data_IF_799680211234
#
_entry.id   IF_799680211234
#
_cell.length_a   1.000
_cell.length_b   1.000
_cell.length_c   1.000
_cell.angle_alpha   90.00
_cell.angle_beta   90.00
_cell.angle_gamma   90.00
#
_symmetry.space_group_name_H-M   'P 1'
#
loop_
_entity.id
_entity.type
_entity.pdbx_description
1 polymer ?
#
# COMPACT_ATOMS: atom_id res chain seq x y z
N UNK A 1 -17.26 -8.00 -4.96
CA UNK A 1 -16.01 -7.20 -4.49
C UNK A 1 -15.38 -7.19 -5.08
N UNK A 2 -14.79 -5.94 -5.40
CA UNK A 2 -13.89 -4.65 -6.15
C UNK A 2 -12.56 -5.28 -5.79
N UNK A 3 -11.84 -5.52 -7.13
CA UNK A 3 -10.60 -5.64 -7.27
C UNK A 3 -9.72 -4.86 -6.55
N UNK A 4 -8.28 -5.54 -6.15
CA UNK A 4 -7.42 -4.28 -5.85
C UNK A 4 -7.19 -3.21 -6.44
N UNK A 5 -7.01 -3.17 -7.49
CA UNK A 5 -6.46 -2.37 -8.94
C UNK A 5 -7.64 -1.39 -9.56
N UNK A 6 -8.79 -1.69 -9.01
CA UNK A 6 -10.06 -1.04 -8.84
C UNK A 6 -10.73 -0.01 -8.43
N UNK A 7 -9.84 -0.23 -7.17
CA UNK A 7 -9.88 0.79 -5.83
C UNK A 7 -8.91 1.99 -6.09
N UNK A 8 -9.49 3.20 -6.41
CA UNK A 8 -8.77 4.33 -5.95
C UNK A 8 -8.70 5.00 -4.31
N UNK A 9 -8.31 5.46 -3.87
CA UNK A 9 -8.05 5.78 -2.64
C UNK A 9 -8.20 7.27 -2.45
N UNK A 10 -9.39 7.87 -1.88
CA UNK A 10 -10.03 9.53 -1.90
C UNK A 10 -8.37 10.44 -0.86
N UNK A 11 -7.94 9.76 -0.55
CA UNK A 11 -7.08 10.75 0.64
C UNK A 11 -5.53 10.56 0.26
N UNK A 12 -4.74 11.54 0.01
CA UNK A 12 -3.13 11.51 -0.63
C UNK A 12 -2.02 12.16 0.56
N UNK A 13 -1.43 11.72 0.80
CA UNK A 13 -0.52 11.81 1.88
C UNK A 13 1.11 11.85 1.39
N UNK A 14 2.00 12.68 2.31
CA UNK A 14 3.23 13.11 1.36
C UNK A 14 4.04 11.40 1.13
N UNK A 15 4.91 12.25 0.44
CA UNK A 15 5.51 10.92 -0.56
C UNK A 15 6.76 10.33 0.31
N UNK A 16 7.10 11.33 0.99
CA UNK A 16 8.80 11.15 1.71
C UNK A 16 9.60 10.33 1.19
N UNK A 17 10.32 9.45 2.01
CA UNK A 17 11.48 8.79 1.44
C UNK A 17 11.33 7.62 0.27
N UNK A 18 11.64 7.41 -0.75
CA UNK A 18 11.13 6.57 -2.09
C UNK A 18 11.77 5.54 -1.95
N UNK A 19 11.89 4.06 -2.05
CA UNK A 19 12.66 2.71 -2.23
C UNK A 19 12.03 2.23 -3.34
N UNK A 20 12.54 1.82 -4.29
CA UNK A 20 12.09 0.53 -5.48
C UNK A 20 12.89 -0.67 -5.48
N UNK A 21 11.48 -1.74 -4.59
CA UNK A 21 12.08 -3.31 -4.78
C UNK A 21 11.76 -3.80 -6.13
N UNK A 22 12.47 -4.75 -6.20
CA UNK A 22 12.54 -5.67 -7.63
C UNK A 22 11.67 -6.58 -7.71
N UNK A 23 10.47 -7.46 -5.88
CA UNK A 23 9.38 -7.93 -6.13
C UNK A 23 8.21 -7.61 -5.12
N UNK A 24 7.43 -8.29 -5.01
CA UNK A 24 6.12 -7.86 -3.91
C UNK A 24 7.23 -8.91 -2.69
N UNK A 25 7.98 -9.75 -2.83
CA UNK A 25 8.19 -10.76 -1.83
C UNK A 25 9.19 -9.93 -1.25
N UNK A 26 10.17 -9.30 -1.67
CA UNK A 26 11.12 -8.20 -1.45
C UNK A 26 10.20 -6.83 -0.81
N UNK A 27 9.43 -6.85 -1.62
CA UNK A 27 7.89 -5.26 -0.31
C UNK A 27 8.27 -6.23 1.17
N UNK A 28 7.33 -7.70 0.80
CA UNK A 28 7.28 -7.54 2.55
C UNK A 28 8.52 -8.38 3.24
N UNK A 29 9.56 -8.62 2.80
CA UNK A 29 10.49 -8.94 3.80
C UNK A 29 10.95 -7.68 4.48
N UNK A 30 10.77 -6.29 3.36
CA UNK A 30 11.39 -4.85 3.84
C UNK A 30 10.18 -4.53 5.12
N UNK A 31 9.42 -4.78 4.78
CA UNK A 31 8.06 -4.48 5.92
C UNK A 31 8.15 -5.30 6.62
N UNK A 32 8.36 -6.49 6.69
CA UNK A 32 8.33 -7.09 8.05
C UNK A 32 9.73 -7.25 9.34
N UNK A 33 10.70 -6.59 8.37
CA UNK A 33 12.17 -6.23 9.30
C UNK A 33 12.16 -4.81 9.72
N UNK A 34 11.01 -3.56 9.07
CA UNK A 34 11.26 -2.46 9.32
C UNK A 34 10.07 -1.62 10.40
N UNK A 35 9.11 -2.86 10.69
CA UNK A 35 8.08 -2.63 11.83
C UNK A 35 7.92 -3.29 12.81
N UNK A 36 8.88 -3.74 13.37
CA UNK A 36 8.98 -4.70 14.63
C UNK A 36 7.90 -4.44 15.58
N UNK A 37 7.59 -2.87 15.93
CA UNK A 37 6.54 -2.17 16.80
C UNK A 37 5.17 -1.99 16.68
N UNK A 38 4.93 -2.68 15.08
CA UNK A 38 3.91 -2.53 14.34
C UNK A 38 3.57 -0.60 14.48
N UNK A 39 4.49 -0.13 14.41
CA UNK A 39 4.54 1.67 14.12
C UNK A 39 4.19 2.15 13.22
N UNK A 40 4.01 2.04 11.99
CA UNK A 40 3.60 2.23 11.16
C UNK A 40 2.08 2.00 10.70
N UNK A 41 1.61 3.00 9.93
CA UNK A 41 0.12 3.30 9.41
C UNK A 41 0.40 2.97 8.44
N UNK A 42 -0.02 2.14 7.06
CA UNK A 42 -0.17 1.71 5.99
C UNK A 42 -1.47 1.88 5.19
N UNK A 43 -1.27 2.78 3.97
CA UNK A 43 -1.77 3.14 2.68
C UNK A 43 -1.50 1.75 1.80
N UNK A 44 -1.86 1.58 0.86
CA UNK A 44 -1.76 1.20 -0.49
C UNK A 44 -2.29 1.38 -1.68
N UNK A 45 -1.45 1.96 -2.93
CA UNK A 45 -2.29 1.81 -4.33
C UNK A 45 -1.87 0.81 -5.07
N UNK A 46 -2.84 0.36 -5.94
CA UNK A 46 -2.17 -0.80 -7.02
C UNK A 46 -2.36 0.03 -8.12
N UNK A 47 -1.35 0.62 -8.97
CA UNK A 47 -1.32 1.09 -10.49
C UNK A 47 -0.97 0.33 -11.41
N UNK A 48 -2.43 0.19 -12.11
CA UNK A 48 -2.32 -0.65 -13.23
C UNK A 48 -2.28 0.98 -14.64
N UNK A 49 -1.30 0.73 -15.27
CA UNK A 49 -0.90 1.75 -16.49
C UNK A 49 -1.66 1.54 -17.53
N UNK A 50 -2.23 0.77 -17.51
CA UNK A 50 -3.30 0.37 -19.19
C UNK A 50 -4.45 0.81 -18.64
N UNK A 51 -4.97 1.88 -17.46
CA UNK A 51 -5.81 2.24 -17.18
C UNK A 51 -5.69 4.01 -17.10
N UNK A 52 -6.95 5.02 -18.06
CA UNK A 52 -7.00 5.70 -18.39
C UNK A 52 -6.47 6.86 -17.07
N UNK A 53 -7.18 6.58 -15.62
CA UNK A 53 -6.56 7.37 -14.89
C UNK A 53 -5.42 7.21 -14.38
N UNK A 54 -4.48 6.75 -14.80
CA UNK A 54 -2.72 7.11 -14.82
C UNK A 54 -2.38 6.94 -15.36
N UNK A 55 -2.71 7.69 -16.66
CA UNK A 55 -2.01 8.23 -17.62
C UNK A 55 -1.23 9.74 -17.42
N UNK A 56 -1.80 10.15 -16.00
CA UNK A 56 -0.96 11.46 -15.91
C UNK A 56 0.46 10.48 -15.42
N UNK A 57 0.64 9.41 -14.93
CA UNK A 57 1.80 8.79 -14.24
C UNK A 57 2.52 8.13 -15.29
N UNK A 58 1.98 8.42 -16.58
CA UNK A 58 2.57 7.10 -17.10
C UNK A 58 3.52 8.13 -18.29
N UNK A 59 5.24 7.50 -18.60
CA UNK A 59 5.96 8.12 -18.93
C UNK A 59 5.93 7.29 -21.00
N UNK A 60 6.27 8.27 -21.87
CA UNK A 60 5.98 8.22 -23.34
C UNK A 60 7.04 6.86 -23.68
N UNK A 61 7.24 5.85 -24.21
CA UNK A 61 7.54 4.86 -24.21
C UNK A 61 7.70 3.78 -23.43
N UNK A 62 7.09 3.91 -22.36
CA UNK A 62 6.91 2.44 -21.10
C UNK A 62 5.68 1.49 -21.76
N UNK A 63 5.80 0.82 -20.96
CA UNK A 63 4.85 -0.97 -21.00
C UNK A 63 3.86 -0.30 -20.54
N UNK A 64 2.88 0.15 -21.00
CA UNK A 64 0.78 0.17 -20.52
C UNK A 64 1.07 -0.92 -19.96
N UNK A 65 1.41 -2.20 -20.18
CA UNK A 65 1.15 -3.06 -19.60
C UNK A 65 1.71 -3.53 -17.95
N UNK A 66 2.46 -2.39 -17.67
CA UNK A 66 3.17 -2.60 -15.95
C UNK A 66 2.45 -2.43 -15.54
N UNK A 67 2.00 -3.23 -14.25
CA UNK A 67 1.46 -2.93 -13.04
C UNK A 67 2.40 -2.68 -11.53
N UNK A 68 1.98 -1.73 -10.29
CA UNK A 68 3.01 -1.51 -9.73
C UNK A 68 2.35 -1.57 -8.48
N UNK A 69 2.56 -2.06 -7.19
CA UNK A 69 2.02 -1.88 -5.79
C UNK A 69 2.84 -1.04 -5.39
N UNK A 70 2.40 0.09 -5.02
CA UNK A 70 2.97 1.17 -3.42
C UNK A 70 2.49 1.08 -2.60
N UNK A 71 3.20 0.85 -1.66
CA UNK A 71 2.96 0.86 -0.19
C UNK A 71 3.32 2.16 0.62
N UNK A 72 2.28 3.15 1.08
CA UNK A 72 2.29 4.52 1.80
C UNK A 72 2.60 4.17 3.70
N UNK A 73 3.78 4.72 3.88
CA UNK A 73 4.33 4.35 5.37
C UNK A 73 4.38 5.50 6.26
N UNK A 74 3.35 5.77 7.25
CA UNK A 74 3.37 6.80 7.95
C UNK A 74 3.74 6.18 9.24
N UNK A 75 5.10 6.61 10.34
CA UNK A 75 5.46 6.54 11.61
C UNK A 75 4.62 7.59 11.86
N UNK A 76 3.63 7.73 12.89
CA UNK A 76 3.38 8.94 13.48
C UNK A 76 3.96 9.60 14.72
N UNK A 77 4.80 8.84 15.39
CA UNK A 77 5.73 9.43 16.00
C UNK A 77 6.86 10.14 16.24
N UNK A 78 6.75 9.75 14.54
CA UNK A 78 8.53 10.60 14.50
C UNK A 78 7.52 11.38 13.05
N UNK A 79 6.65 11.40 12.30
CA UNK A 79 6.40 12.09 11.59
C UNK A 79 7.11 11.56 10.09
N UNK A 80 7.84 10.86 10.28
CA UNK A 80 8.15 9.75 9.14
C UNK A 80 7.83 9.43 8.00
N UNK A 81 7.40 9.78 6.61
CA UNK A 81 6.73 8.77 5.78
C UNK A 81 7.92 8.49 4.29
N UNK A 82 7.39 7.11 4.30
CA UNK A 82 8.47 6.55 3.14
C UNK A 82 7.11 5.77 2.37
N UNK A 83 7.61 5.73 0.85
CA UNK A 83 7.12 4.58 -0.07
C UNK A 83 8.00 3.21 -0.37
N UNK A 84 7.11 2.55 -0.51
CA UNK A 84 8.20 1.60 -0.68
C UNK A 84 7.13 0.86 -2.26
N UNK A 85 8.10 0.73 -3.54
CA UNK A 85 6.96 0.39 -4.84
C UNK A 85 7.49 -0.98 -5.03
N UNK A 86 6.87 -1.80 -5.56
CA UNK A 86 7.28 -3.29 -6.56
C UNK A 86 6.65 -3.12 -7.54
N UNK A 87 7.05 -4.47 -8.73
CA UNK A 87 6.45 -4.59 -9.75
C UNK A 87 5.62 -6.18 -9.15
N UNK A 88 4.29 -5.83 -10.00
CA UNK A 88 3.19 -6.60 -9.50
C UNK A 88 2.59 -7.35 -10.88
N UNK A 89 1.23 -8.11 -10.47
CA UNK A 89 0.72 -8.67 -11.66
C UNK A 89 -0.89 -9.00 -11.25
N UNK A 90 -1.84 -8.81 -12.59
CA UNK A 90 -2.49 -9.14 -11.94
C UNK A 90 -3.52 -10.52 -11.43
N UNK A 91 -2.43 -11.98 -11.77
CA UNK A 91 -2.00 -13.07 -11.27
C UNK A 91 -2.08 -13.00 -9.51
N UNK A 92 -1.46 -11.89 -9.14
CA UNK A 92 -0.47 -11.69 -7.64
C UNK A 92 -1.41 -11.22 -6.57
N UNK A 93 -3.11 -10.63 -7.41
CA UNK A 93 -4.25 -9.89 -6.88
C UNK A 93 -4.24 -10.98 -5.44
N UNK A 94 -4.64 -12.20 -5.56
CA UNK A 94 -4.69 -12.97 -4.11
C UNK A 94 -3.73 -12.76 -3.57
N UNK A 95 -2.82 -12.80 -3.88
CA UNK A 95 -1.29 -12.82 -3.15
C UNK A 95 -1.30 -11.59 -2.15
N UNK A 96 -1.26 -10.50 -2.56
CA UNK A 96 -1.52 -9.07 -2.29
C UNK A 96 -3.00 -8.72 -1.48
N UNK A 97 -3.86 -9.09 -1.85
CA UNK A 97 -5.05 -9.31 -0.80
C UNK A 97 -4.92 -9.79 0.63
N UNK A 98 -4.29 -10.97 0.71
CA UNK A 98 -4.25 -11.65 1.50
C UNK A 98 -3.18 -11.42 2.42
N UNK A 99 -2.39 -10.79 1.85
CA UNK A 99 -0.98 -10.06 2.54
C UNK A 99 -1.64 -8.67 3.26
N UNK A 100 -2.09 -7.39 2.63
CA UNK A 100 -2.75 -6.37 3.07
C UNK A 100 -3.53 -6.90 3.98
N UNK A 101 -4.72 -7.81 4.17
CA UNK A 101 -5.22 -8.38 4.95
C UNK A 101 -4.83 -8.77 6.22
N UNK A 102 -3.47 -8.93 6.46
CA UNK A 102 -2.77 -9.80 7.44
C UNK A 102 -2.92 -8.66 9.01
N UNK A 103 -2.56 -9.50 9.75
CA UNK A 103 -2.07 -9.07 10.89
C UNK A 103 -1.33 -7.57 11.26
N UNK A 104 0.00 -7.46 9.98
CA UNK A 104 0.81 -6.38 10.33
C UNK A 104 -0.19 -4.96 9.37
N UNK A 105 -0.63 -5.55 8.21
CA UNK A 105 -1.23 -4.27 7.27
C UNK A 105 -2.60 -3.88 8.13
N UNK A 106 -3.42 -4.66 7.31
CA UNK A 106 -5.21 -4.44 8.04
C UNK A 106 -5.01 -4.69 9.73
N UNK A 107 -4.51 -5.43 10.27
CA UNK A 107 -4.85 -5.88 11.56
C UNK A 107 -4.13 -4.94 12.47
N UNK A 108 -2.98 -3.95 12.13
CA UNK A 108 -2.51 -3.18 13.03
C UNK A 108 -3.48 -1.72 13.26
N UNK A 109 -4.44 -1.46 11.70
CA UNK A 109 -5.01 -0.44 11.75
C UNK A 109 -6.16 -1.11 12.07
N UNK A 110 -6.89 -1.79 12.23
CA UNK A 110 -7.96 -2.61 12.91
C UNK A 110 -7.98 -2.30 14.72
N UNK A 111 -6.91 -2.47 15.39
CA UNK A 111 -6.21 -2.61 16.49
C UNK A 111 -6.75 -1.16 17.21
N UNK A 112 -5.54 -0.07 16.53
CA UNK A 112 -5.38 1.62 16.31
C UNK A 112 -6.86 2.10 16.62
N UNK A 113 -8.03 1.59 15.54
CA UNK A 113 -9.11 2.08 15.63
C UNK A 113 -10.43 1.39 16.08
N UNK A 114 -10.32 0.39 16.49
CA UNK A 114 -11.21 -0.35 17.55
C UNK A 114 -11.62 0.23 18.24
N UNK A 115 -10.91 0.66 19.63
CA UNK A 115 -11.35 1.55 20.44
C UNK A 115 -13.11 2.44 20.83
N UNK A 116 -12.56 2.93 18.91
CA UNK A 116 -14.02 4.23 18.27
C UNK A 116 -14.47 3.25 17.47
N UNK A 117 -14.15 2.28 17.14
CA UNK A 117 -15.37 1.36 15.97
C UNK A 117 -16.52 0.76 16.91
N UNK A 118 -16.51 0.56 18.57
CA UNK A 118 -17.02 -0.39 19.43
C UNK A 118 -17.67 0.54 20.47
N UNK A 119 -17.59 1.60 20.10
CA UNK A 119 -18.41 3.15 21.05
C UNK A 119 -19.49 3.32 20.30
N UNK A 120 -20.26 3.12 21.15
CA UNK A 120 -21.91 4.01 20.63
C UNK A 120 -21.01 5.21 20.98
N UNK A 121 -21.69 6.91 20.19
CA UNK A 121 -21.60 7.65 20.27
C UNK A 121 -22.37 8.13 21.69
N UNK A 122 -21.85 8.44 22.70
CA UNK A 122 -22.37 8.92 23.93
C UNK A 122 -23.42 10.34 23.38
#
# INVERSE_FOLDING_TARGET
MKRLYEIDHPYYGPEGYTEDLESFAELREVVEASDEDMSFVYRWDWFDYSRPQHDSLFVEGEDRSKQELRLFMVQPRKSQFWIVTCPVTHGQHDEVLTWLRGPRVLGALRKLWEPLLDGEPS
#
